data_IF_717822688949
#
_entry.id   IF_717822688949
#
_cell.length_a   1.000
_cell.length_b   1.000
_cell.length_c   1.000
_cell.angle_alpha   90.00
_cell.angle_beta   90.00
_cell.angle_gamma   90.00
#
_symmetry.space_group_name_H-M   'P 1'
#
loop_
_entity.id
_entity.type
_entity.pdbx_description
1 polymer ?
#
# COMPACT_ATOMS: atom_id res chain seq x y z
N UNK A 1 -8.25 -10.51 -1.61
CA UNK A 1 -6.73 -10.31 -2.43
C UNK A 1 -7.78 -10.27 -3.95
N UNK A 2 -6.53 -9.13 -4.79
CA UNK A 2 -7.13 -9.01 -6.15
C UNK A 2 -6.05 -9.34 -6.97
N UNK A 3 -6.48 -9.38 -8.04
CA UNK A 3 -4.69 -10.04 -9.08
C UNK A 3 -5.04 -8.55 -10.06
N UNK A 4 -4.56 -8.02 -10.22
CA UNK A 4 -5.03 -6.52 -10.70
C UNK A 4 -6.07 -5.53 -9.85
N UNK A 5 -5.21 -4.24 -9.40
CA UNK A 5 -6.30 -3.28 -8.87
C UNK A 5 -5.91 -1.97 -8.84
N UNK A 6 -7.17 -1.12 -8.00
CA UNK A 6 -6.64 0.17 -8.17
C UNK A 6 -6.96 0.46 -6.41
N UNK A 7 -5.94 1.67 -5.19
CA UNK A 7 -6.47 2.17 -4.46
C UNK A 7 -7.67 3.44 -4.35
N UNK A 8 -7.86 3.58 -3.92
CA UNK A 8 -9.07 4.73 -3.40
C UNK A 8 -9.21 5.35 -2.35
N UNK A 9 -9.08 6.34 -1.78
CA UNK A 9 -9.59 7.11 -0.80
C UNK A 9 -11.22 7.94 -0.48
N UNK A 10 -11.29 7.88 0.55
CA UNK A 10 -12.81 9.02 0.88
C UNK A 10 -13.36 9.93 0.25
N UNK A 11 -12.63 10.71 -0.40
CA UNK A 11 -12.31 11.55 -1.46
C UNK A 11 -12.47 11.26 -2.69
N UNK A 12 -12.42 10.13 -3.43
CA UNK A 12 -11.75 9.73 -4.74
C UNK A 12 -10.98 9.81 -5.69
N UNK A 13 -9.95 10.23 -4.54
CA UNK A 13 -8.53 9.98 -5.26
C UNK A 13 -8.19 8.93 -5.46
N UNK A 14 -7.53 8.35 -6.51
CA UNK A 14 -7.19 7.06 -7.07
C UNK A 14 -5.85 6.73 -7.72
N UNK A 15 -4.92 5.60 -6.79
CA UNK A 15 -3.34 5.37 -7.25
C UNK A 15 -3.83 4.92 -9.16
N UNK A 16 -2.59 4.85 -9.35
CA UNK A 16 -2.30 4.24 -10.50
C UNK A 16 -2.55 2.41 -10.49
N UNK A 17 -2.62 1.40 -11.62
CA UNK A 17 -2.82 0.50 -11.31
C UNK A 17 -1.77 -0.36 -11.06
N UNK A 18 -2.36 -1.44 -9.56
CA UNK A 18 -1.66 -2.50 -8.61
C UNK A 18 -1.42 -3.48 -9.43
N UNK A 19 -0.64 -4.36 -9.26
CA UNK A 19 -0.24 -5.43 -9.76
C UNK A 19 -1.41 -7.00 -8.87
N UNK A 20 -1.40 -6.62 -7.40
CA UNK A 20 -1.84 -7.54 -6.28
C UNK A 20 -2.08 -6.17 -5.00
N UNK A 21 -3.98 -6.50 -5.05
CA UNK A 21 -3.69 -5.70 -3.95
C UNK A 21 -4.50 -6.78 -2.91
N UNK A 22 -3.93 -6.56 -1.66
CA UNK A 22 -4.25 -7.50 -0.10
C UNK A 22 -5.27 -6.86 0.72
N UNK A 23 -6.57 -6.81 0.84
CA UNK A 23 -7.54 -6.49 1.55
C UNK A 23 -8.00 -7.39 2.69
N UNK A 24 -8.50 -7.18 3.99
CA UNK A 24 -9.19 -7.36 4.94
C UNK A 24 -10.27 -8.12 4.64
N UNK A 25 -11.21 -9.04 5.32
CA UNK A 25 -11.99 -9.56 5.16
C UNK A 25 -13.58 -8.78 5.13
N UNK A 26 -13.35 -7.57 6.37
CA UNK A 26 -13.66 -6.50 6.30
C UNK A 26 -13.89 -5.73 5.04
N UNK A 27 -12.97 -5.42 4.62
CA UNK A 27 -12.92 -4.12 3.55
C UNK A 27 -13.70 -4.42 2.36
N UNK A 28 -14.72 -3.84 2.05
CA UNK A 28 -15.63 -3.60 0.61
C UNK A 28 -14.74 -3.50 -0.47
N UNK A 29 -15.19 -4.84 -1.64
CA UNK A 29 -14.50 -4.76 -2.69
C UNK A 29 -15.13 -4.34 -4.22
N UNK A 30 -15.31 -3.09 -4.85
CA UNK A 30 -15.89 -2.95 -5.66
C UNK A 30 -15.03 -3.18 -6.87
N UNK A 31 -16.12 -3.83 -7.91
CA UNK A 31 -15.59 -4.34 -9.16
C UNK A 31 -16.94 -3.45 -10.63
N UNK A 32 -15.81 -2.62 -10.79
CA UNK A 32 -16.58 -2.35 -12.10
C UNK A 32 -16.33 -2.86 -13.30
N UNK A 33 -16.99 -3.43 -14.04
CA UNK A 33 -17.58 -4.05 -15.20
C UNK A 33 -17.99 -3.43 -16.00
N UNK A 34 -17.21 -2.71 -17.15
CA UNK A 34 -16.95 -2.53 -19.14
C UNK A 34 -16.97 -2.75 -20.11
N UNK A 35 -18.18 -3.61 -20.49
CA UNK A 35 -17.77 -4.57 -21.48
C UNK A 35 -16.72 -5.58 -21.42
N UNK A 36 -15.91 -5.72 -22.13
CA UNK A 36 -14.97 -6.96 -21.86
C UNK A 36 -13.77 -6.14 -21.00
N UNK A 37 -13.97 -5.24 -19.81
CA UNK A 37 -13.00 -4.84 -19.35
C UNK A 37 -13.50 -4.75 -17.80
N UNK A 38 -12.67 -5.54 -16.61
CA UNK A 38 -13.08 -5.38 -15.35
C UNK A 38 -12.01 -4.08 -14.32
N UNK A 39 -12.73 -3.58 -14.01
CA UNK A 39 -11.05 -3.06 -12.83
C UNK A 39 -12.02 -3.25 -11.25
N UNK A 40 -11.10 -3.06 -10.58
CA UNK A 40 -11.34 -3.85 -9.03
C UNK A 40 -10.64 -2.95 -8.09
N UNK A 41 -11.74 -1.93 -7.72
CA UNK A 41 -11.31 -1.11 -6.67
C UNK A 41 -11.15 -1.51 -5.37
N UNK A 42 -10.39 -1.17 -4.20
CA UNK A 42 -10.54 -1.41 -2.77
C UNK A 42 -9.94 0.15 -1.90
N UNK A 43 -10.78 0.47 -0.96
CA UNK A 43 -10.35 1.67 0.30
C UNK A 43 -9.19 1.41 0.45
N UNK A 44 -8.29 2.43 0.31
CA UNK A 44 -6.99 2.89 1.11
C UNK A 44 -6.80 2.12 3.01
N UNK A 45 -8.02 2.48 3.20
CA UNK A 45 -8.10 1.94 4.83
C UNK A 45 -8.27 0.35 5.38
N UNK A 46 -9.28 -0.18 4.39
CA UNK A 46 -8.69 -1.44 4.00
C UNK A 46 -8.19 -2.46 3.19
N UNK A 47 -6.94 -1.47 2.57
CA UNK A 47 -5.69 -2.29 1.90
C UNK A 47 -4.99 -2.44 2.82
N UNK A 48 -4.20 -3.91 3.56
CA UNK A 48 -3.21 -3.81 4.07
C UNK A 48 -1.93 -4.46 3.57
N UNK A 49 -1.70 -4.41 1.99
CA UNK A 49 -0.73 -4.82 1.26
C UNK A 49 -1.15 -4.31 -0.20
N UNK A 50 0.09 -3.88 -1.15
CA UNK A 50 0.06 -3.51 -2.29
C UNK A 50 1.36 -4.12 -2.83
N UNK A 51 1.09 -4.88 -4.27
CA UNK A 51 2.59 -5.56 -4.77
C UNK A 51 2.35 -4.89 -6.04
N UNK A 52 3.88 -4.54 -6.95
CA UNK A 52 4.47 -4.08 -7.85
C UNK A 52 5.67 -5.03 -8.55
N UNK A 53 4.58 -5.89 -9.78
CA UNK A 53 5.63 -7.00 -10.08
C UNK A 53 6.10 -6.52 -11.58
N UNK A 54 7.45 -7.26 -11.57
CA UNK A 54 7.96 -6.54 -12.37
C UNK A 54 9.00 -7.69 -13.28
N UNK A 55 9.19 -8.08 -14.54
CA UNK A 55 9.79 -9.28 -14.94
C UNK A 55 11.70 -8.92 -14.61
N UNK A 56 12.20 -7.42 -15.26
CA UNK A 56 13.52 -6.82 -14.90
C UNK A 56 13.10 -5.62 -14.17
N UNK A 57 13.91 -5.36 -13.12
CA UNK A 57 14.08 -3.80 -12.17
C UNK A 57 15.12 -3.44 -13.00
N UNK A 58 14.64 -2.87 -13.97
CA UNK A 58 16.16 -1.78 -14.52
C UNK A 58 15.77 -0.47 -13.81
N UNK A 59 16.47 0.42 -14.21
CA UNK A 59 16.71 2.42 -13.13
C UNK A 59 14.88 2.62 -13.96
N UNK A 60 14.64 2.24 -14.69
CA UNK A 60 13.31 2.86 -15.90
C UNK A 60 12.05 2.17 -14.69
N UNK A 61 12.06 0.82 -14.80
CA UNK A 61 11.25 0.01 -14.46
C UNK A 61 11.04 0.47 -12.65
N UNK A 62 12.18 0.68 -12.15
CA UNK A 62 12.11 1.47 -10.58
C UNK A 62 11.79 2.57 -10.66
N UNK A 63 11.90 3.56 -11.00
CA UNK A 63 11.74 4.44 -10.99
C UNK A 63 9.91 4.63 -11.31
N UNK A 64 9.44 3.86 -12.38
CA UNK A 64 8.14 3.94 -12.61
C UNK A 64 7.23 2.88 -11.49
N UNK A 65 7.86 1.80 -10.82
CA UNK A 65 7.42 1.20 -9.83
C UNK A 65 7.52 2.14 -8.62
N UNK A 66 8.34 3.09 -8.23
CA UNK A 66 8.22 4.11 -7.13
C UNK A 66 7.39 5.28 -7.44
N UNK A 67 7.11 5.55 -8.62
CA UNK A 67 5.49 6.76 -9.09
C UNK A 67 4.30 5.95 -8.82
N UNK A 68 4.26 4.45 -9.02
CA UNK A 68 3.21 4.12 -8.99
C UNK A 68 3.11 3.88 -7.69
N UNK A 69 3.58 3.48 -6.48
CA UNK A 69 3.73 3.25 -5.37
C UNK A 69 3.22 4.70 -4.91
N UNK A 70 3.86 5.54 -5.47
CA UNK A 70 3.48 7.34 -4.91
C UNK A 70 2.53 7.71 -5.31
N UNK A 71 1.60 7.37 -5.88
CA UNK A 71 0.32 7.78 -6.60
C UNK A 71 -1.07 6.61 -5.38
N UNK A 72 -0.13 6.32 -4.92
CA UNK A 72 -1.84 5.63 -3.48
C UNK A 72 -1.97 6.90 -2.38
N UNK A 73 -3.29 7.14 -2.53
CA UNK A 73 -3.91 7.78 -1.39
C UNK A 73 -3.04 7.80 -0.06
N UNK A 74 -3.39 8.84 0.33
CA UNK A 74 -3.00 8.93 2.19
C UNK A 74 -3.94 8.55 3.08
N UNK A 75 -3.95 7.95 4.19
CA UNK A 75 -5.02 7.35 4.91
C UNK A 75 -5.35 8.80 5.53
N UNK A 76 -6.89 8.34 5.84
CA UNK A 76 -7.75 9.17 7.12
C UNK A 76 -6.99 8.39 8.46
N UNK A 77 -6.48 9.67 8.87
CA UNK A 77 -6.08 9.74 10.27
C UNK A 77 -6.47 9.21 11.27
N UNK A 78 -5.93 7.83 11.96
CA UNK A 78 -6.77 7.50 13.01
C UNK A 78 -7.43 8.46 14.28
N UNK A 79 -8.53 8.42 14.41
CA UNK A 79 -9.02 9.51 15.55
C UNK A 79 -9.70 8.20 16.63
N UNK A 80 -9.79 9.11 17.73
CA UNK A 80 -10.17 7.62 19.08
C UNK A 80 -11.82 7.23 18.68
N UNK A 81 -12.71 8.13 17.93
CA UNK A 81 -13.84 7.39 17.61
C UNK A 81 -13.92 6.53 16.28
N UNK A 82 -12.24 6.35 15.40
CA UNK A 82 -12.20 5.15 14.82
C UNK A 82 -11.72 4.02 15.06
N UNK A 83 -11.32 4.01 16.03
CA UNK A 83 -10.21 2.83 16.67
C UNK A 83 -11.38 1.86 17.92
N UNK A 84 -11.25 0.83 18.06
CA UNK A 84 -11.85 0.02 19.14
C UNK A 84 -11.17 0.32 20.80
N UNK A 85 -12.03 1.47 22.08
CA UNK A 85 -11.68 1.27 22.67
C UNK A 85 -10.30 0.14 23.31
N UNK A 86 -8.93 0.84 23.54
CA UNK A 86 -7.70 -0.07 23.82
C UNK A 86 -6.86 -0.36 22.81
N UNK A 87 -7.63 -0.09 21.85
CA UNK A 87 -6.33 -0.18 20.35
C UNK A 87 -5.33 0.72 20.25
N UNK A 88 -4.11 0.24 20.18
CA UNK A 88 -2.85 0.61 20.11
C UNK A 88 -2.17 0.52 18.45
N UNK A 89 -2.43 1.21 17.13
CA UNK A 89 -1.70 0.44 16.33
C UNK A 89 -1.08 1.69 15.69
N UNK A 90 0.43 0.85 15.61
CA UNK A 90 1.69 1.72 15.66
C UNK A 90 1.74 1.72 13.66
N UNK A 91 2.80 2.68 13.44
CA UNK A 91 2.45 2.83 11.96
C UNK A 91 1.85 2.69 10.68
N UNK A 92 0.45 3.30 11.54
CA UNK A 92 -0.58 3.46 10.34
C UNK A 92 -0.47 4.65 9.67
N UNK A 93 0.51 5.35 9.71
CA UNK A 93 0.98 6.50 8.55
C UNK A 93 1.60 5.75 7.09
N UNK A 94 1.88 4.34 7.83
CA UNK A 94 2.72 3.63 6.63
C UNK A 94 1.89 2.60 6.31
N UNK A 95 0.84 2.58 6.08
CA UNK A 95 -0.10 1.80 5.74
C UNK A 95 -0.28 2.16 4.10
N UNK A 96 -0.63 1.16 3.39
CA UNK A 96 -0.19 -0.15 3.01
C UNK A 96 0.98 -0.91 3.16
N UNK A 97 1.41 -1.84 2.90
CA UNK A 97 2.95 -2.47 3.23
C UNK A 97 2.98 -2.75 1.53
N UNK A 98 3.51 -1.90 1.01
CA UNK A 98 4.05 -1.54 -0.51
C UNK A 98 5.33 -2.08 -0.57
N UNK A 99 4.93 -3.37 -1.63
CA UNK A 99 6.39 -4.29 -1.91
C UNK A 99 6.48 -3.89 -3.27
N UNK A 100 7.90 -3.86 -3.78
CA UNK A 100 8.45 -4.03 -5.54
C UNK A 100 8.68 -5.46 -5.61
N UNK A 101 8.42 -6.33 -6.02
CA UNK A 101 8.82 -7.29 -6.71
C UNK A 101 9.49 -7.44 -8.24
N UNK A 102 10.39 -8.62 -8.30
CA UNK A 102 10.93 -8.86 -9.38
C UNK A 102 11.71 -10.16 -9.93
N UNK A 103 11.48 -10.80 -10.92
CA UNK A 103 12.53 -11.86 -11.01
C UNK A 103 13.73 -11.56 -11.56
N UNK A 104 13.87 -10.69 -12.35
CA UNK A 104 15.32 -9.99 -12.15
C UNK A 104 15.79 -8.74 -12.03
N UNK A 105 16.97 -8.10 -11.71
CA UNK A 105 17.21 -6.66 -11.98
C UNK A 105 18.43 -6.18 -12.26
N UNK A 106 18.60 -5.14 -11.78
CA UNK A 106 20.04 -4.47 -11.69
C UNK A 106 20.80 -4.92 -10.20
N UNK A 107 22.43 -4.66 -10.44
CA UNK A 107 22.50 -4.68 -9.23
C UNK A 107 22.54 -3.50 -7.81
N UNK A 108 22.47 -4.28 -6.82
CA UNK A 108 21.65 -3.54 -5.20
C UNK A 108 22.11 -2.78 -5.49
N UNK A 109 23.61 -2.42 -5.09
CA UNK A 109 24.22 -1.06 -4.95
C UNK A 109 23.78 -0.15 -6.02
N UNK A 110 23.46 -0.42 -7.46
CA UNK A 110 22.80 0.38 -8.49
C UNK A 110 21.19 1.02 -8.26
N UNK A 111 20.78 -0.12 -7.61
CA UNK A 111 19.54 0.02 -7.23
C UNK A 111 19.41 1.33 -6.08
N UNK A 112 19.88 0.81 -4.86
CA UNK A 112 19.83 1.85 -3.79
C UNK A 112 20.60 3.06 -4.07
N UNK A 113 21.44 3.27 -4.98
CA UNK A 113 21.73 4.86 -5.90
C UNK A 113 20.55 5.74 -6.49
N UNK A 114 19.60 4.69 -7.14
CA UNK A 114 18.98 4.96 -8.09
C UNK A 114 17.27 5.07 -7.27
N UNK A 115 17.34 4.26 -6.01
CA UNK A 115 16.40 5.02 -4.96
C UNK A 115 16.50 6.59 -4.31
N UNK A 116 18.18 6.71 -3.99
CA UNK A 116 17.88 7.48 -3.32
C UNK A 116 18.34 9.28 -4.45
N UNK A 117 18.47 9.01 -5.61
CA UNK A 117 18.88 10.08 -6.70
C UNK A 117 17.50 10.05 -6.99
N UNK A 118 16.58 9.14 -7.24
CA UNK A 118 15.17 9.88 -6.97
C UNK A 118 14.27 10.47 -6.23
N UNK A 119 14.43 9.74 -4.92
CA UNK A 119 13.90 10.29 -3.67
C UNK A 119 14.76 12.22 -3.87
N UNK A 120 15.72 12.43 -4.09
CA UNK A 120 16.39 13.84 -3.93
C UNK A 120 15.44 14.51 -5.14
N UNK A 121 15.25 14.04 -6.03
CA UNK A 121 14.53 14.83 -7.31
C UNK A 121 13.10 14.92 -6.93
N UNK A 122 12.60 14.58 -6.06
CA UNK A 122 11.12 13.99 -5.20
C UNK A 122 10.85 14.34 -3.94
N UNK A 123 11.09 15.50 -3.37
CA UNK A 123 11.14 15.73 -2.02
C UNK A 123 10.04 15.79 -1.41
N UNK A 124 8.97 15.86 -2.58
CA UNK A 124 6.92 16.21 -2.28
C UNK A 124 7.07 14.65 -1.99
N UNK A 125 7.82 13.34 -1.98
CA UNK A 125 6.85 12.54 -2.25
C UNK A 125 7.65 12.14 -0.68
N UNK A 126 6.17 11.40 0.29
CA UNK A 126 6.70 11.70 2.08
C UNK A 126 7.34 10.12 1.86
N UNK A 127 7.91 9.36 3.27
CA UNK A 127 8.88 8.74 3.57
C UNK A 127 7.71 7.40 3.31
N UNK A 128 6.25 7.76 3.89
CA UNK A 128 4.53 7.13 3.93
C UNK A 128 4.50 6.71 2.77
N UNK A 129 5.17 6.93 1.47
CA UNK A 129 4.54 6.70 0.31
C UNK A 129 5.92 5.84 -0.71
N UNK A 130 6.75 5.68 0.65
CA UNK A 130 7.67 5.14 -0.44
C UNK A 130 7.91 3.16 -0.55
N UNK A 131 7.94 2.76 -1.12
CA UNK A 131 8.25 0.93 -0.70
C UNK A 131 8.90 0.44 0.91
N UNK A 132 8.10 -0.09 1.08
CA UNK A 132 8.39 -0.81 2.63
C UNK A 132 10.07 -2.24 2.08
N UNK A 133 9.28 -2.72 1.04
CA UNK A 133 10.35 -3.69 0.59
C UNK A 133 10.29 -3.73 -1.10
N UNK A 134 11.52 -3.95 -1.37
CA UNK A 134 12.01 -4.08 -2.77
C UNK A 134 12.59 -5.59 -2.81
N UNK A 135 12.13 -6.55 -3.57
CA UNK A 135 12.51 -7.72 -3.73
C UNK A 135 12.91 -8.29 -4.85
N UNK A 136 14.35 -8.75 -5.19
CA UNK A 136 14.46 -9.62 -6.76
C UNK A 136 15.01 -10.79 -6.51
N UNK A 137 14.01 -11.85 -6.80
CA UNK A 137 14.02 -12.88 -6.29
C UNK A 137 15.44 -13.95 -6.96
N UNK A 138 15.70 -14.68 -5.85
CA UNK A 138 17.14 -15.56 -6.10
C UNK A 138 18.88 -14.17 -5.94
N UNK A 139 18.46 -12.47 -5.53
CA UNK A 139 19.37 -11.96 -6.05
C UNK A 139 19.42 -10.48 -4.55
N UNK A 140 18.76 -10.69 -4.12
CA UNK A 140 18.55 -9.57 -3.34
C UNK A 140 17.13 -8.99 -2.51
N UNK A 141 17.06 -8.57 -1.20
CA UNK A 141 15.92 -7.19 -0.79
C UNK A 141 16.54 -5.91 -0.78
N UNK A 142 15.57 -5.21 -0.40
CA UNK A 142 16.43 -3.90 0.24
C UNK A 142 15.08 -3.36 0.76
N UNK A 143 15.00 -2.93 1.86
CA UNK A 143 13.88 -2.92 3.03
C UNK A 143 13.86 -1.55 3.31
N UNK A 144 13.02 -0.78 3.85
CA UNK A 144 12.64 0.57 4.37
C UNK A 144 12.86 0.16 5.88
N UNK A 145 13.72 0.59 6.25
CA UNK A 145 13.74 0.50 8.37
C UNK A 145 12.31 1.53 8.50
N UNK A 146 11.99 0.60 9.26
CA UNK A 146 10.44 1.69 9.85
C UNK A 146 10.47 1.64 11.46
N UNK A 147 11.31 1.13 11.99
CA UNK A 147 11.22 1.40 13.57
C UNK A 147 12.93 1.97 13.99
N UNK A 148 12.73 2.65 14.98
CA UNK A 148 13.71 3.74 15.80
C UNK A 148 14.92 2.36 16.11
N UNK A 149 15.91 2.54 15.95
CA UNK A 149 17.03 1.57 16.96
C UNK A 149 16.85 0.24 15.92
N UNK A 150 16.93 0.10 14.73
CA UNK A 150 16.71 -1.05 13.74
C UNK A 150 19.05 -1.28 14.06
N UNK A 151 19.44 -2.18 14.25
CA UNK A 151 20.65 -2.69 14.52
C UNK A 151 21.01 -3.56 13.50
N UNK A 152 22.54 -3.81 12.92
CA UNK A 152 22.93 -4.79 12.46
C UNK A 152 23.56 -6.11 13.41
N UNK A 153 23.69 -7.47 12.96
CA UNK A 153 24.70 -8.36 13.59
C UNK A 153 25.89 -7.80 13.96
N UNK A 154 26.32 -6.94 13.43
CA UNK A 154 27.57 -5.85 14.09
C UNK A 154 27.51 -4.88 15.08
N UNK A 155 26.17 -5.05 15.35
CA UNK A 155 25.98 -3.57 16.10
C UNK A 155 25.71 -1.87 15.50
N UNK A 156 25.85 -2.48 14.53
CA UNK A 156 25.44 -0.62 13.80
C UNK A 156 24.14 -0.29 13.67
N UNK A 157 23.63 0.74 14.38
CA UNK A 157 22.58 1.28 14.25
C UNK A 157 21.94 2.06 12.93
N UNK A 158 21.05 1.86 12.50
CA UNK A 158 20.50 1.84 11.21
C UNK A 158 19.22 3.16 11.36
N UNK A 159 19.33 4.18 10.73
CA UNK A 159 18.22 5.13 11.14
C UNK A 159 16.93 4.50 10.41
N UNK A 160 15.52 5.29 10.87
CA UNK A 160 14.19 5.30 10.40
C UNK A 160 14.56 5.92 8.97
N UNK A 161 13.37 5.07 8.29
CA UNK A 161 13.74 5.97 6.74
C UNK A 161 13.90 5.15 5.42
N UNK A 162 15.76 4.49 6.43
CA UNK A 162 16.72 4.28 5.67
C UNK A 162 16.19 3.18 4.55
N UNK A 163 17.07 2.81 3.57
CA UNK A 163 16.82 1.98 2.79
C UNK A 163 18.22 0.97 2.97
N UNK A 164 18.34 -0.69 3.60
CA UNK A 164 19.25 -1.48 4.10
C UNK A 164 18.99 -2.55 2.76
N UNK A 165 19.86 -2.89 1.70
CA UNK A 165 20.10 -4.18 1.30
C UNK A 165 20.93 -5.05 2.44
N UNK A 166 19.95 -6.14 2.34
CA UNK A 166 19.94 -7.69 2.41
C UNK A 166 20.19 -8.77 1.53
N UNK A 167 21.79 -9.34 1.15
CA UNK A 167 21.75 -9.80 -0.22
C UNK A 167 21.94 -11.64 0.55
N UNK A 168 22.15 -12.06 1.72
CA UNK A 168 21.79 -13.43 2.04
C UNK A 168 20.15 -13.68 2.58
N UNK A 169 19.79 -14.68 1.93
CA UNK A 169 18.82 -15.77 2.15
C UNK A 169 17.88 -14.95 2.09
N UNK A 170 17.58 -14.55 0.67
CA UNK A 170 16.84 -13.07 0.16
C UNK A 170 15.58 -13.38 0.08
N UNK A 171 15.29 -14.43 -0.74
CA UNK A 171 13.43 -15.11 -0.92
C UNK A 171 13.32 -15.52 0.57
N UNK A 172 13.78 -16.03 1.29
CA UNK A 172 13.23 -16.66 2.70
C UNK A 172 12.76 -15.06 3.31
N UNK A 173 14.03 -14.42 3.38
CA UNK A 173 13.55 -12.92 4.40
C UNK A 173 13.18 -12.14 3.77
N UNK A 174 12.49 -11.85 2.46
CA UNK A 174 11.56 -11.27 1.56
C UNK A 174 10.04 -11.93 1.68
N UNK A 175 9.86 -13.35 1.83
CA UNK A 175 8.89 -13.62 2.16
C UNK A 175 8.25 -13.81 3.68
N UNK A 176 9.27 -14.31 4.53
CA UNK A 176 9.02 -14.12 5.90
C UNK A 176 8.69 -12.46 6.71
N UNK A 177 9.05 -11.59 6.36
CA UNK A 177 8.96 -10.35 6.70
C UNK A 177 7.82 -9.85 6.11
N UNK A 178 7.17 -9.83 4.86
CA UNK A 178 6.21 -9.63 3.81
C UNK A 178 4.47 -10.31 4.38
N UNK A 179 4.90 -12.18 5.03
CA UNK A 179 3.62 -12.74 5.60
C UNK A 179 3.53 -11.86 7.04
N UNK A 180 4.11 -11.78 7.76
CA UNK A 180 4.64 -11.09 9.07
C UNK A 180 3.86 -10.02 9.49
N UNK A 181 4.69 -8.80 8.45
CA UNK A 181 3.47 -7.45 8.29
C UNK A 181 2.25 -7.76 8.25
N UNK A 182 1.87 -8.34 6.81
CA UNK A 182 0.75 -8.88 6.62
C UNK A 182 -0.37 -9.25 7.75
N UNK A 183 0.32 -10.33 8.12
CA UNK A 183 -0.55 -11.03 9.43
C UNK A 183 -0.64 -9.60 10.84
N UNK A 184 0.13 -9.49 10.70
CA UNK A 184 0.19 -7.78 11.98
C UNK A 184 -0.81 -6.77 11.59
N UNK A 185 -0.54 -6.45 10.08
CA UNK A 185 -1.65 -5.60 9.80
C UNK A 185 -3.35 -6.17 9.88
N UNK A 186 -3.62 -7.41 8.85
CA UNK A 186 -4.55 -8.27 8.83
C UNK A 186 -5.15 -8.13 10.71
N UNK A 187 -4.35 -8.50 11.55
CA UNK A 187 -5.20 -8.75 12.87
C UNK A 187 -5.66 -7.36 13.50
N UNK A 188 -4.31 -5.85 13.34
CA UNK A 188 -4.62 -4.57 13.58
C UNK A 188 -5.86 -3.81 13.00
N UNK A 189 -6.25 -4.36 11.71
CA UNK A 189 -7.23 -3.94 10.94
C UNK A 189 -8.36 -4.51 11.89
N UNK A 190 -8.59 -5.54 12.62
CA UNK A 190 -9.84 -5.82 12.98
C UNK A 190 -10.51 -4.42 14.21
N UNK A 191 -9.65 -3.97 14.42
CA UNK A 191 -9.80 -2.83 15.65
C UNK A 191 -9.78 -1.68 15.41
N UNK A 192 -9.62 -1.33 13.93
CA UNK A 192 -10.42 0.16 12.93
C UNK A 192 -12.05 0.01 12.73
N UNK A 193 -12.39 0.85 12.83
CA UNK A 193 -14.03 1.18 12.22
C UNK A 193 -13.49 1.74 11.39
N UNK A 194 -14.06 1.29 10.01
CA UNK A 194 -14.23 2.12 8.82
C UNK A 194 -15.49 2.18 8.44
N UNK A 195 -15.66 3.57 8.27
CA UNK A 195 -17.60 4.20 7.77
C UNK A 195 -17.39 4.14 6.58
N UNK A 196 -17.67 3.38 5.64
CA UNK A 196 -18.13 3.08 4.11
C UNK A 196 -19.10 3.84 3.64
N UNK A 197 -19.77 4.31 5.13
CA UNK A 197 -21.51 5.23 4.39
C UNK A 197 -21.28 6.29 3.79
N UNK A 198 -20.38 6.90 3.83
CA UNK A 198 -20.04 8.55 3.44
C UNK A 198 -19.61 8.43 1.74
N UNK A 199 -19.50 6.94 1.24
CA UNK A 199 -19.17 6.71 -0.32
C UNK A 199 -20.70 7.10 -0.67
N UNK A 200 -21.48 6.19 0.04
CA UNK A 200 -22.81 6.09 -0.50
C UNK A 200 -23.45 7.67 -0.41
N UNK A 201 -23.47 8.28 0.76
CA UNK A 201 -23.96 9.36 0.39
C UNK A 201 -23.40 10.80 -0.30
N UNK A 202 -22.47 10.08 -1.13
CA UNK A 202 -21.90 10.91 -2.09
C UNK A 202 -22.37 10.95 -3.25
N UNK A 203 -23.08 9.54 -3.55
CA UNK A 203 -23.46 9.15 -4.89
C UNK A 203 -24.81 9.88 -5.14
N UNK A 204 -24.62 10.85 -6.06
CA UNK A 204 -26.13 11.26 -6.79
C UNK A 204 -27.33 10.14 -6.85
N UNK A 205 -28.23 11.08 -5.55
CA UNK A 205 -29.60 9.90 -5.75
C UNK A 205 -30.09 10.27 -7.31
N UNK A 206 -30.44 9.83 -8.49
CA UNK A 206 -30.95 10.23 -9.79
C UNK A 206 -32.31 10.14 -9.46
N UNK A 207 -33.12 10.66 -9.37
CA UNK A 207 -34.56 11.10 -9.36
C UNK A 207 -34.80 10.71 -10.67
N UNK A 208 -35.46 9.65 -10.59
CA UNK A 208 -36.31 9.74 -12.13
C UNK A 208 -37.26 10.57 -11.77
N UNK A 209 -37.48 11.69 -13.13
CA UNK A 209 -38.08 13.00 -12.65
C UNK A 209 -39.42 13.10 -12.36
N UNK A 210 -40.17 11.88 -11.43
CA UNK A 210 -41.50 11.45 -10.99
C UNK A 210 -41.09 11.13 -9.82
N UNK A 211 -42.01 12.38 -9.45
CA UNK A 211 -42.42 11.72 -7.34
C UNK A 211 -43.10 10.97 -6.80
N UNK A 212 -43.74 10.20 -8.07
CA UNK A 212 -44.34 8.73 -7.83
C UNK A 212 -43.74 7.99 -6.65
N UNK A 213 -42.18 8.32 -6.46
CA UNK A 213 -41.01 7.27 -5.59
C UNK A 213 -40.86 7.99 -4.19
N UNK A 214 -41.24 8.63 -3.84
CA UNK A 214 -40.91 9.53 -2.91
C UNK A 214 -42.04 9.51 -2.16
N UNK A 215 -42.12 8.33 -0.90
CA UNK A 215 -43.14 8.75 0.12
C UNK A 215 -42.46 9.50 1.45
N UNK A 216 -43.80 10.33 1.95
CA UNK A 216 -43.14 10.90 2.65
C UNK A 216 -42.36 10.49 4.29
N UNK A 217 -41.73 10.83 5.04
CA UNK A 217 -41.69 9.77 6.37
C UNK A 217 -42.83 10.41 7.19
N UNK A 218 -43.38 9.23 8.05
CA UNK A 218 -44.18 8.93 8.62
C UNK A 218 -43.50 10.32 10.36
#
# INVERSE_FOLDING_TARGET
MFLGGFVFDMEGAESKQLDIVVTTNSCPRYMLTTGEHAKSFAPIDGTIAVVNAKSTLTTEQLEDALDNLASIPTQTPLTTDRLAVGANISDYEDWPYKVIYATDGIAMPTLLKSIDAYYRNHPEIPSTRRPNLIHVAGKYSVLRILHENAETTCGKKIPKGTFFGQPDETDVYAIQHTLSVIQERALSAQFIVFEYWDILNKLPITMADDARYILPPE
#
